data_IF_328228302433
#
_entry.id   IF_328228302433
#
_cell.length_a   1.000
_cell.length_b   1.000
_cell.length_c   1.000
_cell.angle_alpha   90.00
_cell.angle_beta   90.00
_cell.angle_gamma   90.00
#
_symmetry.space_group_name_H-M   'P 1'
#
loop_
_entity.id
_entity.type
_entity.pdbx_description
1 polymer ?
#
# COMPACT_ATOMS: atom_id res chain seq x y z
N UNK A 1 3.28 29.12 -11.51
CA UNK A 1 3.07 28.95 -10.43
C UNK A 1 4.23 28.07 -9.27
N UNK A 2 4.37 28.55 -8.19
CA UNK A 2 5.64 27.80 -6.80
C UNK A 2 5.04 26.94 -6.50
N UNK A 3 5.72 26.36 -5.70
CA UNK A 3 5.88 25.20 -5.08
C UNK A 3 5.11 24.64 -4.11
N UNK A 4 4.81 26.03 -3.39
CA UNK A 4 3.68 26.43 -1.94
C UNK A 4 2.41 26.13 -2.55
N UNK A 5 2.31 26.92 -4.09
CA UNK A 5 1.01 26.68 -4.42
C UNK A 5 0.77 25.65 -5.06
N UNK A 6 1.52 24.73 -5.63
CA UNK A 6 1.40 23.66 -6.29
C UNK A 6 1.41 22.25 -5.33
N UNK A 7 1.18 22.55 -4.15
CA UNK A 7 1.45 21.81 -3.02
C UNK A 7 -0.11 21.96 -2.22
N UNK A 8 -0.68 22.99 -2.29
CA UNK A 8 -2.01 23.42 -1.59
C UNK A 8 -2.94 22.68 -2.77
N UNK A 9 -2.70 22.99 -4.44
CA UNK A 9 -3.69 22.50 -5.43
C UNK A 9 -3.63 20.92 -5.59
N UNK A 10 -2.64 20.25 -5.38
CA UNK A 10 -2.55 18.90 -5.69
C UNK A 10 -2.72 17.97 -4.76
N UNK A 11 -2.45 18.25 -3.00
CA UNK A 11 -2.56 18.12 -1.81
C UNK A 11 -0.95 17.20 -1.36
N UNK A 12 0.07 17.27 -2.73
CA UNK A 12 1.28 16.83 -2.14
C UNK A 12 1.73 18.09 -1.30
N UNK A 13 2.75 16.68 -0.40
CA UNK A 13 3.87 18.00 0.83
C UNK A 13 4.83 18.20 0.24
N UNK A 14 5.37 19.31 0.21
CA UNK A 14 6.20 19.93 -0.53
C UNK A 14 7.57 19.19 -0.64
N UNK A 15 7.90 18.30 0.34
CA UNK A 15 8.66 17.24 -0.12
C UNK A 15 8.48 16.01 -0.83
N UNK A 16 7.40 15.39 -0.84
CA UNK A 16 6.70 14.52 -2.23
C UNK A 16 7.13 15.52 -3.38
N UNK A 17 6.86 16.69 -3.72
CA UNK A 17 7.31 17.67 -4.86
C UNK A 17 8.34 17.70 -4.97
N UNK A 18 9.16 18.20 -4.10
CA UNK A 18 11.24 18.02 -4.25
C UNK A 18 11.47 16.97 -4.65
N UNK A 19 10.85 15.59 -3.88
CA UNK A 19 11.09 14.35 -4.22
C UNK A 19 11.02 14.02 -5.80
N UNK A 20 9.66 14.45 -6.45
CA UNK A 20 9.42 14.33 -8.09
C UNK A 20 9.93 14.78 -8.37
N UNK A 21 10.30 15.96 -8.46
CA UNK A 21 11.15 17.06 -9.14
C UNK A 21 12.84 16.22 -9.25
N UNK A 22 13.11 15.53 -8.08
CA UNK A 22 14.19 14.60 -8.22
C UNK A 22 14.43 13.45 -9.25
N UNK A 23 13.33 12.72 -9.23
CA UNK A 23 12.93 11.83 -9.65
C UNK A 23 13.01 12.54 -11.81
N UNK A 24 12.79 13.31 -12.05
CA UNK A 24 12.41 13.86 -13.07
C UNK A 24 10.86 13.91 -13.61
N UNK A 25 10.02 13.71 -12.70
CA UNK A 25 9.00 13.32 -12.77
C UNK A 25 7.95 14.77 -12.90
N UNK A 26 8.51 15.76 -12.18
CA UNK A 26 7.79 17.21 -12.20
C UNK A 26 9.04 17.93 -12.65
N UNK A 27 8.95 19.17 -13.88
CA UNK A 27 10.27 19.95 -14.11
C UNK A 27 9.57 21.62 -13.70
N UNK A 28 10.16 22.18 -12.70
CA UNK A 28 10.47 23.97 -13.17
C UNK A 28 11.25 24.54 -14.42
N UNK A 29 10.26 25.51 -14.62
CA UNK A 29 10.35 26.58 -15.35
C UNK A 29 11.58 27.39 -14.57
N UNK A 30 12.26 27.80 -15.05
CA UNK A 30 13.26 28.84 -14.87
C UNK A 30 13.18 30.61 -15.35
N UNK A 31 12.87 31.25 -14.73
CA UNK A 31 12.54 32.56 -15.07
C UNK A 31 13.99 33.30 -15.02
N UNK A 32 13.80 34.29 -15.84
CA UNK A 32 14.60 35.30 -16.21
C UNK A 32 15.61 35.67 -14.81
N UNK A 33 14.88 35.74 -13.77
CA UNK A 33 14.92 36.40 -12.31
C UNK A 33 15.12 35.44 -11.24
N UNK A 34 15.73 34.30 -11.85
CA UNK A 34 16.28 33.30 -10.79
C UNK A 34 15.09 32.36 -10.37
N UNK A 35 13.63 32.61 -10.17
CA UNK A 35 12.53 31.93 -9.63
C UNK A 35 12.40 30.86 -10.46
N UNK A 36 11.26 29.61 -9.83
CA UNK A 36 11.23 28.22 -10.31
C UNK A 36 9.38 28.30 -10.34
N UNK A 37 9.54 28.09 -11.32
CA UNK A 37 7.95 28.05 -11.78
C UNK A 37 7.32 26.77 -12.28
N UNK A 38 6.44 26.40 -11.83
CA UNK A 38 5.80 24.96 -12.77
C UNK A 38 4.33 25.49 -13.45
N UNK A 39 4.65 25.11 -14.53
CA UNK A 39 3.30 25.35 -15.47
C UNK A 39 2.59 24.29 -14.74
N UNK A 40 1.08 24.76 -15.64
CA UNK A 40 -0.18 24.38 -14.75
C UNK A 40 -0.39 22.71 -15.21
N UNK A 41 0.30 22.55 -16.00
CA UNK A 41 0.31 20.55 -16.64
C UNK A 41 1.29 20.06 -15.45
N UNK A 42 1.64 20.74 -14.43
CA UNK A 42 2.63 19.93 -13.36
C UNK A 42 1.17 19.70 -12.27
N UNK A 43 0.42 20.42 -12.20
CA UNK A 43 -1.16 19.90 -11.37
C UNK A 43 -1.29 18.14 -11.93
N UNK A 44 -1.54 18.17 -13.10
CA UNK A 44 -2.02 17.08 -13.46
C UNK A 44 -0.70 15.77 -13.30
N UNK A 45 0.12 16.28 -13.76
CA UNK A 45 1.29 15.62 -13.47
C UNK A 45 1.49 14.87 -11.90
N UNK A 46 1.50 15.67 -10.66
CA UNK A 46 1.60 15.14 -9.41
C UNK A 46 -0.25 14.53 -9.47
N UNK A 47 -1.24 14.86 -9.67
CA UNK A 47 -2.42 13.61 -9.65
C UNK A 47 -2.47 12.70 -10.09
N UNK A 48 -1.54 12.47 -11.15
CA UNK A 48 -1.47 11.57 -11.86
C UNK A 48 -0.28 10.22 -11.03
N UNK A 49 0.81 10.96 -10.58
CA UNK A 49 1.60 10.37 -9.96
C UNK A 49 1.14 9.76 -8.45
N UNK A 50 0.34 10.47 -7.78
CA UNK A 50 -0.54 10.43 -6.65
C UNK A 50 -1.48 9.49 -6.68
N UNK A 51 -1.79 8.76 -7.88
CA UNK A 51 -3.05 8.30 -8.06
C UNK A 51 -2.24 6.86 -8.36
N UNK A 52 -1.04 6.65 -9.02
CA UNK A 52 -0.33 5.97 -9.14
C UNK A 52 0.61 5.23 -7.58
N UNK A 53 1.03 6.12 -7.02
CA UNK A 53 1.50 5.74 -5.98
C UNK A 53 0.29 4.87 -5.21
N UNK A 54 -1.09 5.20 -5.37
CA UNK A 54 -1.61 4.90 -4.03
C UNK A 54 -2.42 3.25 -4.60
N UNK A 55 -1.98 3.24 -6.40
CA UNK A 55 -2.39 1.82 -6.50
C UNK A 55 -1.01 0.97 -5.87
N UNK A 56 -0.41 1.43 -5.38
CA UNK A 56 0.89 1.30 -4.73
C UNK A 56 2.35 0.79 -5.72
N UNK A 57 2.34 1.59 -6.76
CA UNK A 57 3.64 1.66 -7.56
C UNK A 57 4.48 2.64 -7.43
N UNK A 58 5.85 2.70 -7.48
CA UNK A 58 7.01 2.93 -7.09
C UNK A 58 7.05 4.74 -8.34
N UNK A 59 8.20 5.65 -7.76
CA UNK A 59 8.05 6.42 -8.55
C UNK A 59 9.12 6.37 -10.09
N UNK A 60 9.93 5.07 -9.87
CA UNK A 60 10.44 4.74 -11.03
C UNK A 60 9.22 4.19 -12.12
N UNK A 61 8.95 3.01 -11.54
CA UNK A 61 7.84 2.27 -12.39
C UNK A 61 6.78 3.45 -13.22
N UNK A 62 6.38 4.61 -12.43
CA UNK A 62 5.68 6.02 -13.17
C UNK A 62 6.27 6.44 -14.08
N UNK A 63 7.83 6.78 -14.05
CA UNK A 63 8.33 7.41 -14.82
C UNK A 63 8.40 6.72 -16.19
N UNK A 64 8.16 5.65 -15.93
CA UNK A 64 8.44 5.55 -17.45
C UNK A 64 7.02 4.83 -18.31
N UNK A 65 6.19 5.77 -17.84
CA UNK A 65 5.14 5.74 -18.36
C UNK A 65 4.09 6.89 -18.31
N UNK A 66 4.65 7.92 -17.51
CA UNK A 66 3.68 8.89 -17.18
C UNK A 66 3.73 9.99 -18.26
N UNK A 67 4.70 10.14 -19.19
CA UNK A 67 4.48 11.33 -20.01
C UNK A 67 3.48 10.83 -21.23
N UNK A 68 3.24 9.10 -21.25
CA UNK A 68 2.71 8.49 -22.25
C UNK A 68 1.09 9.07 -21.89
N UNK A 69 0.75 8.54 -20.82
CA UNK A 69 -0.29 8.79 -19.99
C UNK A 69 -1.16 10.17 -19.87
N UNK A 70 -0.26 11.31 -19.54
CA UNK A 70 -0.70 12.67 -20.13
C UNK A 70 -0.76 12.95 -21.12
N UNK A 71 -0.18 12.81 -22.09
CA UNK A 71 -0.17 13.24 -23.09
C UNK A 71 -1.27 12.35 -24.50
N UNK A 72 -2.04 11.59 -23.96
CA UNK A 72 -2.76 10.59 -24.74
C UNK A 72 -3.72 10.31 -23.64
N UNK A 73 -4.83 11.02 -23.47
CA UNK A 73 -6.00 11.15 -22.50
C UNK A 73 -7.11 10.50 -23.14
N UNK A 74 -6.76 10.45 -23.91
CA UNK A 74 -8.00 9.22 -25.13
C UNK A 74 -7.79 7.89 -25.94
N UNK A 75 -6.56 7.92 -25.91
CA UNK A 75 -5.81 6.76 -26.16
C UNK A 75 -5.13 5.97 -25.19
N UNK A 76 -5.31 4.45 -25.66
CA UNK A 76 -5.10 3.51 -24.20
C UNK A 76 -3.31 3.76 -24.55
N UNK A 77 -2.65 4.16 -23.40
CA UNK A 77 -1.04 3.98 -23.11
C UNK A 77 -0.82 2.28 -22.94
N UNK A 78 -0.68 1.47 -24.24
CA UNK A 78 -0.01 0.55 -24.38
C UNK A 78 1.06 0.09 -23.18
N UNK A 79 2.10 1.34 -22.93
CA UNK A 79 2.94 0.96 -22.08
C UNK A 79 2.67 0.42 -20.55
N UNK A 80 1.30 1.15 -20.44
CA UNK A 80 1.11 1.25 -18.61
C UNK A 80 0.78 -0.62 -18.66
N UNK A 81 0.13 -1.57 -19.76
CA UNK A 81 -0.72 -2.63 -19.17
C UNK A 81 0.15 -3.66 -18.76
N UNK A 82 1.62 -3.43 -18.98
CA UNK A 82 2.67 -4.18 -18.27
C UNK A 82 2.62 -3.86 -16.65
N UNK A 83 2.56 -2.88 -16.27
CA UNK A 83 2.80 -2.26 -15.15
C UNK A 83 1.34 -2.74 -14.27
N UNK A 84 0.59 -2.76 -14.89
CA UNK A 84 -0.85 -3.47 -14.47
C UNK A 84 -0.92 -4.69 -14.09
N UNK A 85 -0.24 -5.02 -15.05
CA UNK A 85 -0.69 -6.98 -15.13
C UNK A 85 0.52 -7.35 -13.90
N UNK A 86 1.68 -6.94 -13.64
CA UNK A 86 2.62 -7.10 -12.75
C UNK A 86 2.09 -6.62 -11.52
N UNK A 87 1.43 -5.93 -11.26
CA UNK A 87 0.87 -5.00 -10.15
C UNK A 87 -0.14 -5.75 -9.52
N UNK A 88 -0.86 -6.45 -10.11
CA UNK A 88 -2.46 -7.61 -10.08
C UNK A 88 -1.36 -9.06 -9.75
N UNK A 89 -0.44 -9.21 -10.17
CA UNK A 89 0.20 -10.72 -9.91
C UNK A 89 0.94 -10.14 -8.53
N UNK A 90 1.18 -9.50 -8.45
CA UNK A 90 1.59 -8.74 -6.39
C UNK A 90 0.82 -9.01 -5.70
N UNK A 91 -0.55 -8.30 -6.32
CA UNK A 91 -1.78 -8.69 -5.47
C UNK A 91 -2.19 -9.59 -4.80
N UNK A 92 -1.78 -10.41 -5.74
CA UNK A 92 -2.88 -12.11 -5.76
C UNK A 92 -2.02 -12.50 -5.13
N UNK A 93 -0.92 -12.25 -5.66
CA UNK A 93 0.41 -13.20 -4.23
C UNK A 93 0.15 -13.03 -2.66
N UNK A 94 0.00 -11.38 -2.50
CA UNK A 94 -0.19 -11.26 -0.94
C UNK A 94 -1.36 -11.59 -0.41
N UNK A 95 -2.43 -11.24 -1.21
CA UNK A 95 -3.76 -12.00 -0.88
C UNK A 95 -3.49 -13.06 -0.43
N UNK A 96 -3.29 -14.43 -1.59
CA UNK A 96 -2.87 -15.47 -1.32
C UNK A 96 -2.08 -15.43 -0.01
N UNK A 97 -1.29 -15.50 0.75
CA UNK A 97 -0.04 -14.69 1.62
C UNK A 97 -1.08 -14.95 2.61
N UNK A 98 -1.53 -13.44 3.00
CA UNK A 98 -2.23 -13.52 3.95
C UNK A 98 -3.60 -14.02 4.06
N UNK A 99 -4.60 -14.80 3.35
CA UNK A 99 -5.21 -15.94 3.51
C UNK A 99 -4.86 -17.00 4.68
N UNK A 100 -3.43 -17.38 3.75
CA UNK A 100 -2.96 -18.75 4.70
C UNK A 100 -2.75 -18.03 6.24
N UNK A 101 -2.07 -17.33 6.46
CA UNK A 101 -2.04 -16.48 7.58
C UNK A 101 -3.34 -16.36 8.54
N UNK A 102 -3.66 -15.87 7.83
CA UNK A 102 -5.04 -15.97 8.47
C UNK A 102 -5.65 -17.48 8.65
N UNK A 103 -5.23 -18.03 7.87
CA UNK A 103 -6.04 -19.73 8.32
C UNK A 103 -5.51 -19.99 9.60
N UNK A 104 -4.19 -20.16 9.24
CA UNK A 104 -2.96 -20.67 10.70
C UNK A 104 -4.04 -19.95 11.92
N UNK A 105 -4.27 -18.47 11.66
CA UNK A 105 -4.37 -17.93 13.07
C UNK A 105 -5.54 -18.35 13.30
N UNK A 106 -6.94 -18.89 12.24
CA UNK A 106 -7.74 -19.53 13.14
C UNK A 106 -7.49 -20.28 14.14
N UNK A 107 -7.43 -21.33 13.13
CA UNK A 107 -6.83 -22.52 13.84
C UNK A 107 -5.98 -22.39 14.84
N UNK A 108 -4.81 -21.22 15.17
CA UNK A 108 -4.35 -21.77 16.59
C UNK A 108 -5.62 -20.78 17.38
N UNK A 109 -6.59 -20.02 17.21
CA UNK A 109 -7.40 -19.25 17.37
C UNK A 109 -8.52 -20.82 18.83
N UNK A 110 -9.08 -20.97 17.47
CA UNK A 110 -9.67 -22.68 17.71
C UNK A 110 -9.22 -23.73 18.99
N UNK A 111 -7.96 -24.10 18.58
CA UNK A 111 -7.31 -24.64 19.63
C UNK A 111 -7.49 -23.98 20.72
N UNK A 112 -7.13 -22.73 20.99
CA UNK A 112 -6.79 -22.70 22.16
C UNK A 112 -8.43 -22.07 22.74
N UNK A 113 -9.51 -22.10 22.31
CA UNK A 113 -10.71 -22.09 22.40
C UNK A 113 -11.33 -23.66 22.95
N UNK A 114 -10.90 -24.57 22.35
CA UNK A 114 -10.89 -25.95 22.70
C UNK A 114 -10.46 -26.59 23.79
N UNK A 115 -8.97 -25.81 24.28
CA UNK A 115 -8.47 -26.31 25.41
C UNK A 115 -9.01 -25.75 26.70
N UNK A 116 -9.45 -24.65 26.57
CA UNK A 116 -10.26 -24.00 27.82
C UNK A 116 -11.48 -24.52 28.26
N UNK A 117 -12.40 -25.10 27.03
CA UNK A 117 -13.29 -26.22 27.66
C UNK A 117 -13.05 -27.16 28.04
N UNK A 118 -12.51 -27.93 28.12
CA UNK A 118 -12.07 -29.09 28.51
C UNK A 118 -10.73 -29.01 30.05
N UNK A 119 -10.83 -27.98 30.55
CA UNK A 119 -9.77 -27.45 31.47
C UNK A 119 -11.14 -27.86 32.83
N UNK A 120 -12.13 -27.29 32.99
CA UNK A 120 -13.08 -27.46 33.44
C UNK A 120 -14.14 -28.75 33.92
N UNK A 121 -13.53 -30.18 33.48
CA UNK A 121 -14.31 -31.01 33.47
C UNK A 121 -13.21 -32.66 34.66
N UNK A 122 -11.79 -31.51 35.09
CA UNK A 122 -11.46 -33.15 35.77
C UNK A 122 -11.15 -32.58 37.11
N UNK A 123 -11.78 -32.43 38.07
CA UNK A 123 -11.31 -31.87 39.61
C UNK A 123 -12.87 -32.52 40.19
N UNK A 124 -13.26 -33.65 40.91
CA UNK A 124 -12.46 -34.18 41.79
C UNK A 124 -13.40 -35.41 42.00
N UNK A 125 -13.25 -37.02 42.13
CA UNK A 125 -13.78 -38.04 42.33
C UNK A 125 -12.60 -39.52 42.59
N UNK A 126 -11.26 -39.23 43.32
CA UNK A 126 -10.89 -40.50 43.48
C UNK A 126 -10.02 -39.94 45.54
N UNK A 127 -10.91 -40.55 46.46
CA UNK A 127 -10.09 -41.25 47.78
C UNK A 127 -11.27 -41.33 48.43
N UNK A 128 -11.44 -42.60 48.39
CA UNK A 128 -12.55 -43.80 48.97
C UNK A 128 -11.97 -45.09 49.00
N UNK A 129 -10.70 -45.37 49.57
CA UNK A 129 -10.10 -46.49 50.18
C UNK A 129 -8.70 -46.50 51.29
N UNK A 130 -9.05 -45.72 52.12
CA UNK A 130 -8.20 -46.94 53.45
C UNK A 130 -9.34 -47.19 53.82
N UNK A 131 -9.20 -48.46 54.56
CA UNK A 131 -9.94 -49.66 55.28
C UNK A 131 -8.69 -50.00 56.12
N UNK A 132 -8.85 -50.12 57.83
CA UNK A 132 -8.41 -50.48 59.23
C UNK A 132 -9.76 -50.11 60.08
N UNK A 133 -10.38 -51.59 60.32
CA UNK A 133 -9.86 -52.34 61.49
C UNK A 133 -9.41 -52.08 62.73
N UNK A 134 -10.26 -51.67 63.55
CA UNK A 134 -10.86 -52.75 64.65
C UNK A 134 -11.81 -52.01 65.61
#
# INVERSE_FOLDING_TARGET
MKIGELSRRTGASIRSLRYYEAQGLIAPLRESNGYREYSPMAEDQVRTIRFYLQLGLTTEQIAGFLNCVLSRPETFCTEVLPVYESKLADIEAQIAQLKRIRDNLVDRISSFRGESEQGEGVSTRDERSERYEF
#
